data_IF_494012381790
#
_entry.id   IF_494012381790
#
_cell.length_a   1.000
_cell.length_b   1.000
_cell.length_c   1.000
_cell.angle_alpha   90.00
_cell.angle_beta   90.00
_cell.angle_gamma   90.00
#
_symmetry.space_group_name_H-M   'P 1'
#
loop_
_entity.id
_entity.type
_entity.pdbx_description
1 polymer ?
#
# COMPACT_ATOMS: atom_id res chain seq x y z
N UNK A 1 10.45 1.05 48.32
CA UNK A 1 10.36 1.52 46.96
C UNK A 1 9.57 1.01 45.78
N UNK A 2 9.24 -0.75 46.14
CA UNK A 2 8.05 -0.98 44.89
C UNK A 2 7.06 -0.24 45.12
N UNK A 3 6.38 0.37 46.01
CA UNK A 3 4.81 1.05 45.80
C UNK A 3 4.92 2.64 44.71
N UNK A 4 6.31 3.21 44.88
CA UNK A 4 6.93 4.34 43.86
C UNK A 4 6.25 3.61 42.60
N UNK A 5 6.93 2.25 42.38
CA UNK A 5 7.25 1.97 40.69
C UNK A 5 5.73 1.38 40.52
N UNK A 6 5.01 0.98 41.65
CA UNK A 6 3.66 0.17 41.03
C UNK A 6 2.83 1.50 40.99
N UNK A 7 3.03 2.56 41.31
CA UNK A 7 2.17 4.19 41.01
C UNK A 7 2.17 4.51 39.98
N UNK A 8 3.83 4.57 39.53
CA UNK A 8 4.21 5.03 38.43
C UNK A 8 4.16 4.21 36.93
N UNK A 9 4.02 2.82 37.30
CA UNK A 9 3.82 1.79 36.29
C UNK A 9 1.99 2.04 35.81
N UNK A 10 1.28 2.54 37.01
CA UNK A 10 -0.13 2.65 36.87
C UNK A 10 -0.63 3.81 35.96
N UNK A 11 -0.07 4.94 36.52
CA UNK A 11 -0.04 6.43 36.03
C UNK A 11 0.18 6.42 34.47
N UNK A 12 1.77 5.44 33.93
CA UNK A 12 1.67 5.44 32.87
C UNK A 12 0.74 5.44 31.75
N UNK A 13 0.01 4.14 32.31
CA UNK A 13 -1.04 2.83 31.72
C UNK A 13 -2.43 4.29 31.64
N UNK A 14 -2.34 4.67 32.62
CA UNK A 14 -3.49 5.89 32.57
C UNK A 14 -3.45 6.71 31.30
N UNK A 15 -1.85 7.51 31.60
CA UNK A 15 -1.38 8.69 29.94
C UNK A 15 -1.26 7.86 28.89
N UNK A 16 -0.74 6.33 28.86
CA UNK A 16 -0.87 6.07 27.38
C UNK A 16 -2.45 6.07 26.79
N UNK A 17 -3.63 5.61 27.58
CA UNK A 17 -5.02 5.03 27.35
C UNK A 17 -5.49 6.56 26.91
N UNK A 18 -5.15 7.80 27.96
CA UNK A 18 -6.14 9.12 27.63
C UNK A 18 -5.01 9.40 26.20
N UNK A 19 -3.96 9.13 25.98
CA UNK A 19 -3.56 9.40 24.83
C UNK A 19 -3.86 9.17 23.51
N UNK A 20 -4.61 7.55 23.76
CA UNK A 20 -5.18 6.75 22.70
C UNK A 20 -6.42 7.74 22.34
N UNK A 21 -7.20 7.87 23.56
CA UNK A 21 -8.72 8.11 23.34
C UNK A 21 -8.22 9.48 22.75
N UNK A 22 -7.30 10.81 22.69
CA UNK A 22 -7.39 11.71 21.99
C UNK A 22 -7.17 11.69 20.95
N UNK A 23 -6.19 10.54 20.41
CA UNK A 23 -5.70 10.19 18.83
C UNK A 23 -6.59 9.58 18.35
N UNK A 24 -7.72 8.77 19.22
CA UNK A 24 -8.90 8.27 17.91
C UNK A 24 -10.10 9.52 18.18
N UNK A 25 -9.91 10.22 18.85
CA UNK A 25 -11.01 11.82 18.41
C UNK A 25 -10.14 12.87 17.32
N UNK A 26 -9.17 12.55 17.21
CA UNK A 26 -8.78 13.43 16.15
C UNK A 26 -8.89 12.60 14.78
N UNK A 27 -8.49 11.31 14.85
CA UNK A 27 -8.71 10.55 13.60
C UNK A 27 -10.09 10.30 13.11
N UNK A 28 -11.31 10.01 14.36
CA UNK A 28 -12.12 10.44 13.45
C UNK A 28 -12.77 11.26 12.64
N UNK A 29 -12.35 13.02 13.50
CA UNK A 29 -12.24 13.98 13.21
C UNK A 29 -12.15 14.07 11.69
N UNK A 30 -10.40 13.64 11.49
CA UNK A 30 -10.08 13.64 10.49
C UNK A 30 -10.01 12.37 8.85
N UNK A 31 -11.13 11.57 9.91
CA UNK A 31 -12.09 10.67 8.57
C UNK A 31 -11.07 9.55 8.57
N UNK A 32 -9.65 9.28 9.48
CA UNK A 32 -8.71 8.50 9.18
C UNK A 32 -9.46 7.48 9.86
N UNK A 33 -8.41 6.26 9.62
CA UNK A 33 -8.71 5.00 10.38
C UNK A 33 -7.99 4.86 11.67
N UNK A 34 -9.09 4.19 12.69
CA UNK A 34 -8.87 4.12 14.22
C UNK A 34 -7.62 3.19 14.68
N UNK A 35 -8.16 2.31 13.95
CA UNK A 35 -7.30 0.83 14.55
C UNK A 35 -6.24 0.74 13.94
N UNK A 36 -5.19 -0.17 14.35
CA UNK A 36 -4.24 -1.21 13.66
C UNK A 36 -4.80 -1.24 11.84
N UNK A 37 -3.96 -1.34 11.00
CA UNK A 37 -4.11 -2.26 9.69
C UNK A 37 -4.10 -3.98 10.29
N UNK A 38 -5.39 -5.00 9.73
CA UNK A 38 -5.37 -5.91 9.60
C UNK A 38 -4.22 -6.53 8.78
N UNK A 39 -3.81 -7.41 9.29
CA UNK A 39 -2.88 -8.73 8.82
C UNK A 39 -3.88 -9.66 7.71
N UNK A 40 -5.03 -9.92 7.85
CA UNK A 40 -6.22 -10.47 7.30
C UNK A 40 -6.74 -9.81 6.08
N UNK A 41 -7.24 -8.75 6.82
CA UNK A 41 -7.65 -8.23 5.21
C UNK A 41 -6.85 -7.81 4.03
N UNK A 42 -5.05 -7.41 4.86
CA UNK A 42 -4.28 -7.39 3.87
C UNK A 42 -3.52 -8.50 3.22
N UNK A 43 -3.62 -9.77 4.15
CA UNK A 43 -3.68 -10.94 3.18
C UNK A 43 -4.70 -10.87 2.17
N UNK A 44 -6.09 -11.15 2.39
CA UNK A 44 -6.80 -11.05 1.36
C UNK A 44 -6.47 -10.09 -0.09
N UNK A 45 -6.96 -9.32 0.10
CA UNK A 45 -6.26 -8.25 -0.71
C UNK A 45 -5.14 -7.93 -1.75
N UNK A 46 -3.97 -8.57 -1.14
CA UNK A 46 -3.26 -8.53 -2.15
C UNK A 46 -2.30 -9.81 -1.80
N UNK A 47 -2.80 -11.02 -1.87
CA UNK A 47 -2.28 -12.32 -2.63
C UNK A 47 -1.56 -12.49 -1.96
N UNK A 48 -1.02 -12.36 -0.54
CA UNK A 48 0.28 -12.38 0.21
C UNK A 48 0.34 -13.87 0.18
N UNK A 49 1.69 -14.26 -0.06
CA UNK A 49 2.41 -15.70 0.26
C UNK A 49 2.38 -15.66 1.68
N UNK A 50 2.83 -17.00 1.48
CA UNK A 50 3.13 -17.79 2.76
C UNK A 50 4.14 -17.33 3.70
N UNK A 51 4.57 -17.07 5.38
CA UNK A 51 5.27 -16.86 5.76
C UNK A 51 6.42 -17.26 5.93
N UNK A 52 7.77 -16.70 5.75
CA UNK A 52 8.96 -17.48 5.72
C UNK A 52 9.89 -17.04 6.22
N UNK A 53 10.41 -17.77 7.42
CA UNK A 53 11.47 -17.51 8.41
C UNK A 53 12.66 -16.59 8.30
N UNK A 54 12.92 -15.34 9.21
CA UNK A 54 14.47 -14.85 8.55
C UNK A 54 15.20 -14.37 10.01
N UNK A 55 14.80 -15.27 10.64
CA UNK A 55 15.42 -15.26 11.70
C UNK A 55 15.27 -14.01 12.70
N UNK A 56 16.06 -13.28 13.68
CA UNK A 56 16.32 -12.49 14.70
C UNK A 56 16.86 -11.18 13.91
N UNK A 57 15.89 -9.75 13.62
CA UNK A 57 16.36 -8.28 13.37
C UNK A 57 16.16 -7.66 13.98
N UNK A 58 16.64 -6.57 14.17
CA UNK A 58 16.44 -5.01 15.03
C UNK A 58 15.63 -4.52 13.83
N UNK A 59 14.15 -4.10 14.58
CA UNK A 59 13.37 -3.71 13.34
C UNK A 59 13.41 -1.71 14.01
N UNK A 60 12.86 -0.68 13.30
CA UNK A 60 12.24 0.35 13.45
C UNK A 60 11.08 0.21 13.51
N UNK A 61 10.63 0.58 15.01
CA UNK A 61 9.21 0.62 15.63
C UNK A 61 8.15 1.72 14.46
N UNK A 62 8.98 2.57 14.25
CA UNK A 62 7.44 3.37 13.02
C UNK A 62 6.77 2.34 12.08
N UNK A 63 8.16 1.45 11.56
CA UNK A 63 7.46 0.81 10.24
C UNK A 63 6.65 -0.83 10.76
N UNK A 64 6.46 -1.18 12.28
CA UNK A 64 5.54 -1.98 12.97
C UNK A 64 3.96 -0.97 12.48
N UNK A 65 3.07 -1.51 12.02
CA UNK A 65 1.33 -0.55 11.52
C UNK A 65 0.59 -1.25 11.33
N UNK A 66 0.51 -2.41 11.94
CA UNK A 66 -0.53 -3.59 11.69
C UNK A 66 -0.70 -4.74 13.12
N UNK A 67 -1.39 -5.53 12.77
CA UNK A 67 -1.58 -6.70 14.29
C UNK A 67 -2.07 -8.04 13.24
N UNK A 68 -1.85 -9.15 13.48
CA UNK A 68 -2.11 -10.47 13.08
C UNK A 68 -4.12 -10.31 13.66
N UNK A 69 -4.14 -10.49 14.95
CA UNK A 69 -5.85 -10.55 15.88
C UNK A 69 -5.99 -9.61 16.60
N UNK A 70 -4.86 -8.69 17.12
CA UNK A 70 -5.11 -8.13 18.10
C UNK A 70 -5.48 -6.17 17.90
N UNK A 71 -5.58 -5.85 16.51
CA UNK A 71 -5.78 -4.94 15.85
C UNK A 71 -6.90 -3.79 16.48
N UNK A 72 -7.63 -4.07 16.82
CA UNK A 72 -8.82 -3.28 17.43
C UNK A 72 -8.78 -3.19 19.04
N UNK A 73 -7.22 -3.59 19.54
CA UNK A 73 -7.45 -3.80 21.18
C UNK A 73 -6.61 -2.64 21.48
N UNK A 74 -6.05 -1.89 20.34
CA UNK A 74 -4.79 -0.58 20.29
C UNK A 74 -5.16 0.35 18.70
N UNK A 75 -4.67 1.64 19.51
CA UNK A 75 -5.29 2.92 18.38
C UNK A 75 -3.75 2.19 17.29
N UNK A 76 -3.72 3.25 16.04
CA UNK A 76 -2.87 3.08 14.93
C UNK A 76 -1.47 3.62 15.88
N UNK A 77 -1.27 4.14 16.87
CA UNK A 77 0.06 4.46 17.67
C UNK A 77 0.43 3.46 18.86
N UNK A 78 -0.58 2.07 18.58
CA UNK A 78 0.23 1.07 19.33
C UNK A 78 -0.39 1.03 20.50
N UNK A 79 -1.28 2.39 21.09
CA UNK A 79 -1.43 2.36 22.55
C UNK A 79 -3.34 1.87 23.15
N UNK A 80 -2.97 1.14 24.34
CA UNK A 80 -4.32 0.39 24.78
C UNK A 80 -5.44 0.51 24.53
N UNK A 81 -6.48 0.59 23.76
CA UNK A 81 -7.92 0.88 24.24
C UNK A 81 -8.41 0.56 25.64
N UNK A 82 -8.68 -1.04 25.34
CA UNK A 82 -9.25 -1.42 26.48
C UNK A 82 -8.75 -1.54 27.80
N UNK A 83 -9.35 -1.38 29.02
CA UNK A 83 -8.82 -1.49 30.05
C UNK A 83 -8.23 -2.79 30.46
N UNK A 84 -8.87 -3.96 30.06
CA UNK A 84 -8.33 -5.57 30.30
C UNK A 84 -6.96 -5.73 29.96
N UNK A 85 -6.30 -5.07 29.01
CA UNK A 85 -4.89 -5.17 28.84
C UNK A 85 -3.93 -4.30 30.23
N UNK A 86 -4.65 -3.78 30.76
CA UNK A 86 -3.81 -2.53 31.91
C UNK A 86 -2.73 -3.90 32.61
N UNK A 87 -3.01 -4.69 33.33
CA UNK A 87 -2.17 -5.87 33.84
C UNK A 87 -1.33 -6.16 33.41
N UNK A 88 -1.23 -6.59 31.77
CA UNK A 88 -0.06 -7.44 30.89
C UNK A 88 0.56 -5.99 30.43
N UNK A 89 -0.06 -5.23 30.21
CA UNK A 89 0.77 -3.66 29.81
C UNK A 89 1.73 -3.26 31.11
N UNK A 90 1.43 -2.75 32.30
CA UNK A 90 1.78 -2.52 33.16
C UNK A 90 3.35 -3.67 33.69
N UNK A 91 2.88 -4.91 33.42
CA UNK A 91 3.99 -5.59 33.91
C UNK A 91 5.20 -5.70 32.88
N UNK A 92 4.69 -5.39 31.56
CA UNK A 92 6.14 -5.12 30.96
C UNK A 92 6.79 -3.57 31.02
N UNK A 93 5.59 -2.93 31.03
CA UNK A 93 6.08 -1.83 31.62
C UNK A 93 7.55 -1.52 32.83
N UNK A 94 6.49 -2.27 33.91
CA UNK A 94 7.64 -2.66 34.94
C UNK A 94 8.90 -3.32 34.40
N UNK A 95 9.12 -4.33 33.28
CA UNK A 95 10.36 -5.17 33.15
C UNK A 95 11.09 -3.83 32.98
N UNK A 96 10.30 -2.87 31.61
CA UNK A 96 11.49 -1.75 31.35
C UNK A 96 12.09 -0.97 32.33
N UNK A 97 11.62 -0.51 32.91
CA UNK A 97 12.33 0.49 34.46
C UNK A 97 12.91 -0.64 35.13
N UNK A 98 12.94 -2.15 35.13
CA UNK A 98 13.79 -2.78 35.96
C UNK A 98 15.11 -3.25 34.74
N UNK A 99 14.82 -2.71 33.81
CA UNK A 99 16.34 -3.28 32.31
C UNK A 99 16.09 -4.71 32.49
N UNK A 100 15.06 -5.34 32.84
CA UNK A 100 15.10 -6.68 32.51
C UNK A 100 14.75 -6.85 30.87
N UNK A 101 15.70 -7.85 30.37
CA UNK A 101 15.58 -7.76 29.02
C UNK A 101 14.27 -9.07 28.77
N UNK A 102 13.66 -8.45 27.46
CA UNK A 102 12.52 -9.37 27.37
C UNK A 102 12.68 -10.15 26.01
N UNK A 103 11.86 -10.86 25.99
CA UNK A 103 12.37 -12.10 24.56
C UNK A 103 11.71 -11.35 23.26
N UNK A 104 11.98 -11.05 22.09
CA UNK A 104 11.74 -10.89 20.81
C UNK A 104 10.04 -10.53 20.43
N UNK A 105 9.97 -9.43 20.23
CA UNK A 105 8.46 -9.15 19.24
C UNK A 105 8.43 -10.56 17.89
N UNK A 106 7.17 -11.52 17.86
CA UNK A 106 7.47 -11.87 16.42
C UNK A 106 6.16 -11.00 15.88
N UNK A 107 6.86 -10.44 14.62
CA UNK A 107 6.62 -9.79 13.52
C UNK A 107 6.41 -10.52 12.11
N UNK A 108 5.51 -10.51 11.04
CA UNK A 108 5.60 -10.96 9.89
C UNK A 108 5.62 -9.42 8.98
N UNK A 109 6.29 -9.30 7.96
CA UNK A 109 7.21 -8.61 7.29
C UNK A 109 6.06 -8.73 5.78
N UNK A 110 5.62 -7.43 5.64
CA UNK A 110 5.25 -7.78 4.08
C UNK A 110 5.63 -6.38 3.39
N UNK A 111 6.24 -6.44 2.34
CA UNK A 111 6.74 -5.26 2.08
C UNK A 111 7.74 -4.31 3.05
N UNK A 112 7.78 -3.06 3.28
CA UNK A 112 8.25 -2.47 4.38
C UNK A 112 7.70 -2.06 5.36
N UNK A 113 6.65 -3.09 5.58
CA UNK A 113 5.92 -2.61 7.08
C UNK A 113 5.79 -4.12 7.79
N UNK A 114 5.33 -4.45 9.22
CA UNK A 114 5.49 -5.32 10.08
C UNK A 114 4.41 -5.13 10.77
N UNK A 115 3.55 -6.55 11.00
CA UNK A 115 2.39 -6.74 11.49
C UNK A 115 2.80 -7.79 12.66
N UNK A 116 2.31 -6.93 14.03
CA UNK A 116 2.65 -8.05 15.32
C UNK A 116 1.42 -9.39 15.56
N UNK A 117 2.55 -10.28 15.31
CA UNK A 117 2.07 -11.72 15.45
C UNK A 117 1.76 -11.87 17.34
N UNK A 118 3.06 -11.80 17.86
CA UNK A 118 3.02 -11.64 19.12
C UNK A 118 3.34 -10.38 19.47
N UNK A 119 3.45 -10.09 21.04
CA UNK A 119 4.05 -8.56 21.83
C UNK A 119 3.70 -6.99 21.25
N UNK A 120 2.12 -7.26 21.39
CA UNK A 120 1.90 -6.34 21.40
C UNK A 120 1.97 -4.98 22.63
N UNK A 121 1.92 -5.49 23.82
CA UNK A 121 2.73 -4.84 24.63
C UNK A 121 3.48 -4.30 24.67
N UNK A 122 4.70 -5.06 24.53
CA UNK A 122 6.21 -4.60 24.08
C UNK A 122 6.30 -3.86 23.30
N UNK A 123 5.37 -3.74 21.97
CA UNK A 123 5.71 -2.68 21.02
C UNK A 123 4.92 -1.74 21.61
N UNK A 124 3.80 -1.89 22.17
CA UNK A 124 3.11 -0.38 22.92
C UNK A 124 4.17 0.35 23.59
N UNK A 125 5.00 -0.12 24.92
CA UNK A 125 5.62 0.20 26.12
C UNK A 125 6.57 1.19 25.10
N UNK A 126 7.65 0.49 24.32
CA UNK A 126 8.43 0.50 23.65
C UNK A 126 8.24 2.39 22.86
N UNK A 127 7.17 1.77 22.59
CA UNK A 127 6.74 3.43 21.43
C UNK A 127 6.20 4.64 22.62
N UNK A 128 5.50 4.10 23.88
CA UNK A 128 5.69 5.09 24.46
C UNK A 128 6.79 5.40 25.32
N UNK A 129 7.55 4.62 25.35
CA UNK A 129 9.20 5.26 26.06
C UNK A 129 10.02 5.62 25.29
N UNK A 130 9.86 5.92 23.64
CA UNK A 130 10.27 6.81 22.68
C UNK A 130 11.77 5.73 21.92
N UNK A 131 11.27 4.28 22.33
CA UNK A 131 12.58 3.97 22.20
C UNK A 131 12.40 3.95 20.62
N UNK A 132 13.02 3.48 19.14
CA UNK A 132 13.72 3.88 17.78
C UNK A 132 13.29 2.17 17.11
N UNK A 133 14.02 1.37 17.78
CA UNK A 133 13.95 0.05 17.70
C UNK A 133 13.98 -0.94 18.55
N UNK A 134 13.30 -2.24 17.80
CA UNK A 134 13.15 -3.14 18.59
C UNK A 134 13.24 -4.78 18.06
N UNK A 135 13.89 -5.65 19.40
CA UNK A 135 14.20 -6.65 18.69
C UNK A 135 13.26 -7.72 18.02
N UNK A 136 13.23 -8.46 16.77
CA UNK A 136 11.84 -9.25 16.19
C UNK A 136 11.97 -10.57 15.81
N UNK A 137 12.15 -11.37 15.78
CA UNK A 137 11.42 -12.67 14.88
C UNK A 137 10.92 -12.10 13.82
N UNK A 138 11.28 -12.33 12.73
CA UNK A 138 10.73 -12.07 11.20
C UNK A 138 10.12 -13.12 10.78
N UNK A 139 9.40 -13.17 10.11
CA UNK A 139 8.47 -14.16 8.90
C UNK A 139 7.88 -13.33 7.81
N UNK A 140 8.86 -13.11 6.98
CA UNK A 140 8.26 -12.40 5.47
C UNK A 140 7.46 -13.31 4.84
N UNK A 141 6.40 -12.36 4.48
CA UNK A 141 5.59 -13.21 3.44
C UNK A 141 5.52 -12.05 2.00
N UNK A 142 5.79 -12.96 1.12
CA UNK A 142 5.83 -11.96 -0.23
C UNK A 142 4.15 -11.22 -0.95
N UNK A 143 5.21 -10.27 -1.50
CA UNK A 143 3.85 -9.81 -2.08
C UNK A 143 4.53 -8.86 -3.50
N UNK A 144 3.24 -8.55 -4.43
CA UNK A 144 3.89 -8.19 -5.66
C UNK A 144 4.25 -6.78 -5.84
N UNK A 145 3.26 -6.08 -4.62
CA UNK A 145 3.18 -4.51 -4.37
C UNK A 145 3.96 -4.20 -3.15
N UNK A 146 4.38 -2.82 -3.02
CA UNK A 146 5.19 -1.99 -1.96
C UNK A 146 3.92 -1.42 -1.14
N UNK A 147 3.95 -2.06 0.02
CA UNK A 147 3.59 -1.59 1.22
C UNK A 147 4.11 -0.40 2.30
N UNK A 148 3.65 0.40 2.76
CA UNK A 148 4.01 1.65 3.32
C UNK A 148 3.11 1.88 4.59
N UNK A 149 3.99 2.54 5.36
CA UNK A 149 3.44 2.59 6.99
C UNK A 149 2.01 3.65 7.32
N UNK A 150 2.59 4.58 6.23
CA UNK A 150 0.77 5.58 5.46
C UNK A 150 -0.12 5.01 5.23
N UNK A 151 0.07 3.56 4.75
CA UNK A 151 -1.12 3.10 3.76
C UNK A 151 -2.27 3.44 4.94
N UNK A 152 -3.67 3.43 3.72
CA UNK A 152 -5.04 3.63 4.00
C UNK A 152 -5.52 2.43 3.93
N UNK A 153 -7.05 2.31 4.33
CA UNK A 153 -7.64 1.43 4.02
C UNK A 153 -8.65 1.30 2.56
N UNK A 154 -8.53 2.98 2.11
CA UNK A 154 -8.66 3.16 0.69
C UNK A 154 -7.89 2.81 -0.49
N UNK A 155 -6.58 2.69 0.04
CA UNK A 155 -5.53 2.54 -0.67
C UNK A 155 -4.99 0.72 -0.97
N UNK A 156 -5.74 0.09 -0.30
CA UNK A 156 -5.80 -1.57 0.09
C UNK A 156 -6.48 -1.68 -1.35
N UNK A 157 -7.76 -1.11 -2.10
CA UNK A 157 -8.35 -1.39 -2.53
C UNK A 157 -8.14 -1.36 -4.16
N UNK A 158 -7.29 -0.12 -4.62
CA UNK A 158 -6.29 0.27 -5.82
C UNK A 158 -4.74 -0.80 -5.78
N UNK A 159 -4.72 -1.09 -4.19
CA UNK A 159 -3.29 -1.85 -4.24
C UNK A 159 -3.68 -3.78 -4.90
N UNK A 160 -4.89 -4.15 -4.40
CA UNK A 160 -5.50 -5.16 -4.66
C UNK A 160 -6.13 -5.46 -6.17
N UNK A 161 -6.36 -4.44 -7.09
CA UNK A 161 -6.64 -4.61 -8.57
C UNK A 161 -4.83 -4.61 -9.03
N UNK A 162 -4.70 -3.69 -8.20
CA UNK A 162 -2.37 -3.74 -8.92
C UNK A 162 -2.77 -5.29 -9.04
N UNK A 163 -2.41 -6.13 -8.07
CA UNK A 163 -2.06 -7.31 -7.64
C UNK A 163 -2.89 -8.25 -8.88
N UNK A 164 -4.18 -8.27 -8.49
CA UNK A 164 -5.06 -8.87 -10.00
C UNK A 164 -4.24 -8.32 -11.72
N UNK A 165 -3.74 -6.86 -11.91
CA UNK A 165 -3.47 -6.53 -12.94
C UNK A 165 -2.15 -7.24 -13.59
N UNK A 166 -1.46 -7.50 -12.31
CA UNK A 166 0.20 -7.60 -11.94
C UNK A 166 0.23 -9.41 -12.42
N UNK A 167 -1.05 -9.82 -11.83
CA UNK A 167 -1.64 -11.75 -11.69
C UNK A 167 -1.67 -11.90 -13.19
N UNK A 168 -2.79 -11.17 -13.56
CA UNK A 168 -3.13 -11.45 -15.25
C UNK A 168 -2.24 -10.99 -16.87
N UNK A 169 -1.41 -9.74 -16.02
CA UNK A 169 -0.58 -9.36 -17.38
C UNK A 169 1.12 -9.92 -17.30
N UNK A 170 1.22 -10.37 -16.10
CA UNK A 170 2.82 -10.77 -16.03
C UNK A 170 3.82 -9.02 -16.38
N UNK A 171 3.32 -7.67 -15.91
CA UNK A 171 3.92 -6.98 -16.47
C UNK A 171 5.38 -6.60 -15.74
N UNK A 172 5.61 -7.22 -14.31
CA UNK A 172 6.30 -7.25 -13.04
C UNK A 172 7.36 -8.01 -13.86
N UNK A 173 7.09 -9.26 -14.32
CA UNK A 173 8.57 -10.03 -15.03
C UNK A 173 8.46 -9.56 -16.85
N UNK A 174 7.90 -9.06 -17.19
CA UNK A 174 8.16 -8.94 -18.89
C UNK A 174 8.89 -7.16 -19.33
N UNK A 175 8.09 -6.34 -18.77
CA UNK A 175 9.12 -5.34 -18.43
C UNK A 175 9.06 -5.06 -16.67
N UNK A 176 10.32 -5.57 -15.86
CA UNK A 176 10.61 -5.50 -14.55
C UNK A 176 10.82 -3.82 -13.93
N UNK A 177 11.05 -2.85 -14.85
CA UNK A 177 11.08 -1.52 -14.88
C UNK A 177 10.41 -0.89 -14.54
N UNK A 178 9.13 -1.88 -15.06
CA UNK A 178 7.89 -0.56 -15.71
C UNK A 178 7.35 -0.77 -13.66
N UNK A 179 7.02 0.57 -13.65
CA UNK A 179 6.29 1.22 -12.31
C UNK A 179 5.06 2.24 -12.70
N UNK A 180 4.07 0.90 -12.89
CA UNK A 180 2.44 1.98 -13.13
C UNK A 180 2.26 2.50 -12.01
N UNK A 181 1.70 3.49 -11.68
CA UNK A 181 1.10 3.88 -10.20
C UNK A 181 -0.27 4.61 -10.88
N UNK A 182 -1.52 4.23 -9.67
CA UNK A 182 -2.58 5.18 -9.89
C UNK A 182 -3.59 4.97 -9.13
N UNK A 183 -4.34 6.16 -8.84
CA UNK A 183 -5.34 6.81 -7.54
C UNK A 183 -6.18 6.88 -7.67
N UNK A 184 -7.02 6.86 -9.61
CA UNK A 184 -8.27 6.52 -9.41
C UNK A 184 -9.19 4.64 -9.44
N UNK A 185 -9.99 5.23 -8.61
CA UNK A 185 -10.39 3.62 -8.78
C UNK A 185 -10.26 2.55 -9.45
N UNK A 186 -11.54 1.88 -10.32
CA UNK A 186 -11.29 1.19 -11.43
C UNK A 186 -10.37 1.05 -12.67
N UNK A 187 -8.92 2.06 -12.06
CA UNK A 187 -7.90 2.37 -13.18
C UNK A 187 -7.26 0.94 -13.68
N UNK A 188 -6.83 0.18 -12.82
CA UNK A 188 -6.20 -1.02 -13.67
C UNK A 188 -7.19 -1.62 -14.33
N UNK A 189 -8.21 -2.06 -13.98
CA UNK A 189 -9.23 -2.71 -14.58
C UNK A 189 -9.74 -2.47 -16.29
N UNK A 190 -9.81 -0.81 -16.23
CA UNK A 190 -9.68 0.22 -17.55
C UNK A 190 -8.35 -0.23 -18.00
N UNK A 191 -7.03 -0.38 -17.49
CA UNK A 191 -5.53 -0.82 -18.51
C UNK A 191 -5.70 -1.98 -18.73
N UNK A 192 -6.47 -3.34 -18.56
CA UNK A 192 -6.72 -4.75 -18.92
C UNK A 192 -7.43 -4.47 -20.07
N UNK A 193 -8.78 -3.93 -20.09
CA UNK A 193 -9.30 -3.09 -21.57
C UNK A 193 -8.82 -2.82 -22.29
N UNK A 194 -8.26 -1.66 -21.85
CA UNK A 194 -7.12 -1.35 -23.36
C UNK A 194 -6.13 -2.20 -23.69
N UNK A 195 -5.48 -2.80 -22.98
CA UNK A 195 -4.08 -4.11 -23.71
C UNK A 195 -5.13 -4.95 -24.49
N UNK A 196 -6.30 -5.19 -24.00
CA UNK A 196 -7.14 -6.43 -24.68
C UNK A 196 -7.74 -5.37 -25.76
N UNK A 197 -8.18 -4.15 -26.40
CA UNK A 197 -8.51 -3.24 -27.50
C UNK A 197 -7.10 -4.00 -28.52
N UNK A 198 -5.76 -3.05 -27.22
CA UNK A 198 -4.70 -2.62 -28.76
C UNK A 198 -4.29 -4.61 -29.15
N UNK A 199 -4.36 -5.56 -28.27
CA UNK A 199 -3.91 -7.00 -28.80
C UNK A 199 -5.01 -7.27 -30.23
N UNK A 200 -6.30 -6.68 -29.55
CA UNK A 200 -7.61 -7.07 -30.77
C UNK A 200 -6.80 -6.66 -31.89
N UNK A 201 -6.46 -5.12 -32.15
CA UNK A 201 -6.13 -4.37 -33.54
C UNK A 201 -4.72 -4.75 -33.85
N UNK A 202 -3.72 -5.50 -33.19
CA UNK A 202 -2.58 -5.88 -33.51
C UNK A 202 -2.57 -7.25 -34.25
N UNK A 203 -3.95 -8.00 -34.23
CA UNK A 203 -4.01 -8.99 -34.43
C UNK A 203 -4.84 -8.94 -35.89
N UNK A 204 -5.24 -7.85 -35.86
CA UNK A 204 -5.92 -7.63 -37.54
C UNK A 204 -4.80 -6.99 -38.64
N UNK A 205 -3.85 -6.05 -37.91
CA UNK A 205 -2.51 -5.65 -38.75
C UNK A 205 -1.32 -6.46 -39.11
N UNK A 206 -1.60 -7.36 -38.19
CA UNK A 206 -0.24 -8.66 -38.22
C UNK A 206 -1.21 -9.98 -38.70
N UNK A 207 -2.59 -9.97 -39.08
CA UNK A 207 -3.16 -10.92 -39.63
C UNK A 207 -2.75 -12.67 -38.86
N UNK A 208 -2.80 -12.15 -37.84
CA UNK A 208 -2.05 -13.73 -36.89
C UNK A 208 -2.89 -13.35 -35.49
N UNK A 209 -2.85 -14.26 -34.94
CA UNK A 209 -3.35 -14.51 -32.98
C UNK A 209 -1.83 -14.15 -32.26
N UNK A 210 -1.97 -12.94 -31.53
CA UNK A 210 -1.37 -12.57 -30.71
C UNK A 210 -1.37 -13.05 -29.34
N UNK A 211 -0.09 -13.41 -28.48
CA UNK A 211 -0.11 -14.11 -27.43
C UNK A 211 -0.64 -13.16 -26.41
N UNK A 212 -0.68 -12.70 -24.99
CA UNK A 212 -1.14 -11.94 -24.18
C UNK A 212 0.25 -11.13 -23.76
N UNK A 213 0.92 -12.03 -23.26
CA UNK A 213 1.96 -11.67 -22.59
C UNK A 213 3.52 -10.51 -24.24
N UNK A 214 3.22 -10.82 -25.29
CA UNK A 214 3.60 -10.17 -26.67
C UNK A 214 2.66 -9.23 -26.58
N UNK A 215 1.33 -9.07 -26.03
CA UNK A 215 0.74 -7.78 -26.65
C UNK A 215 0.78 -6.60 -25.38
N UNK A 216 0.74 -7.17 -24.01
CA UNK A 216 0.95 -6.25 -22.95
C UNK A 216 2.68 -5.65 -23.15
N UNK A 217 3.43 -6.37 -23.49
CA UNK A 217 4.64 -6.12 -23.85
C UNK A 217 4.85 -4.87 -24.71
N UNK A 218 4.65 -4.58 -26.16
CA UNK A 218 4.07 -3.94 -27.21
C UNK A 218 2.95 -2.56 -26.95
N UNK A 219 1.95 -3.02 -25.90
CA UNK A 219 0.92 -2.03 -25.29
C UNK A 219 1.80 -1.23 -24.31
N UNK A 220 3.10 -1.48 -23.50
CA UNK A 220 3.62 -1.19 -22.38
C UNK A 220 4.76 0.05 -23.14
N UNK A 221 5.36 -0.58 -24.67
CA UNK A 221 6.24 0.23 -25.27
C UNK A 221 5.96 1.47 -26.00
N UNK A 222 4.85 0.74 -26.90
CA UNK A 222 4.75 1.62 -27.74
C UNK A 222 3.15 2.48 -27.55
N UNK A 223 2.37 2.65 -26.59
CA UNK A 223 1.47 3.32 -26.22
C UNK A 223 1.57 4.05 -24.88
N UNK A 224 1.93 3.42 -23.64
CA UNK A 224 1.67 3.67 -22.48
C UNK A 224 3.03 4.74 -22.34
N UNK A 225 4.01 4.14 -22.37
CA UNK A 225 5.89 4.63 -21.89
C UNK A 225 5.75 5.72 -22.85
N UNK A 226 5.41 5.95 -24.31
CA UNK A 226 5.45 7.19 -24.93
C UNK A 226 4.68 8.16 -24.66
N UNK A 227 3.15 8.27 -24.18
CA UNK A 227 2.51 9.27 -23.54
C UNK A 227 3.18 9.62 -21.85
N UNK A 228 3.48 8.87 -20.81
CA UNK A 228 3.85 8.85 -20.13
C UNK A 228 5.43 9.95 -20.34
N UNK A 229 6.75 9.67 -21.41
CA UNK A 229 7.22 10.40 -21.91
C UNK A 229 7.19 11.96 -21.45
N UNK A 230 5.45 12.38 -22.52
CA UNK A 230 5.05 13.83 -23.38
C UNK A 230 4.70 14.14 -21.80
N UNK A 231 4.42 13.07 -20.65
CA UNK A 231 3.94 14.08 -19.33
C UNK A 231 4.74 13.77 -18.60
N UNK A 232 6.32 13.73 -18.52
CA UNK A 232 7.24 13.73 -17.84
C UNK A 232 7.43 15.59 -18.19
N UNK A 233 8.15 15.04 -19.81
CA UNK A 233 8.96 16.24 -20.22
C UNK A 233 7.83 17.63 -20.22
N UNK A 234 6.83 17.25 -20.28
CA UNK A 234 5.89 18.75 -19.96
C UNK A 234 5.67 19.56 -18.74
N UNK A 235 6.26 18.12 -17.47
CA UNK A 235 5.77 18.46 -16.34
C UNK A 235 3.94 19.13 -16.15
N UNK A 236 3.41 17.73 -16.78
CA UNK A 236 1.49 18.17 -16.49
C UNK A 236 1.77 18.20 -15.35
N UNK A 237 2.24 17.05 -14.44
CA UNK A 237 1.75 16.64 -13.06
C UNK A 237 2.11 17.90 -12.30
N UNK A 238 2.49 19.48 -12.35
CA UNK A 238 1.97 20.60 -11.83
C UNK A 238 0.72 20.88 -11.45
N UNK A 239 0.48 20.93 -12.48
CA UNK A 239 -0.91 21.20 -13.08
C UNK A 239 -1.96 20.39 -12.02
N UNK A 240 -1.96 18.92 -11.93
CA UNK A 240 -2.48 18.56 -11.27
C UNK A 240 -2.10 17.36 -10.11
N UNK A 241 -2.17 18.14 -9.06
CA UNK A 241 -1.94 17.69 -7.44
C UNK A 241 -2.27 16.17 -6.97
N UNK A 242 -1.88 15.53 -6.65
CA UNK A 242 -2.45 14.02 -6.51
C UNK A 242 -2.48 12.84 -7.84
N UNK A 243 -2.45 13.63 -8.84
CA UNK A 243 -2.34 12.80 -9.73
C UNK A 243 -1.34 12.03 -10.21
N UNK A 244 -1.33 10.60 -10.68
CA UNK A 244 -0.10 10.01 -11.65
C UNK A 244 -0.04 10.01 -12.80
N UNK A 245 1.07 9.56 -13.12
CA UNK A 245 1.09 9.28 -14.95
C UNK A 245 0.26 8.51 -15.57
N UNK A 246 -0.18 7.43 -14.96
CA UNK A 246 -1.04 6.67 -15.20
C UNK A 246 -2.37 6.82 -15.21
N UNK A 247 -2.48 8.03 -14.20
CA UNK A 247 -3.85 8.79 -14.05
C UNK A 247 -4.03 9.27 -15.05
N UNK A 248 -3.51 10.05 -15.51
CA UNK A 248 -3.40 11.45 -16.91
C UNK A 248 -3.44 10.67 -17.98
N UNK A 249 -2.95 9.59 -18.27
CA UNK A 249 -2.77 8.13 -19.13
C UNK A 249 -4.05 8.01 -19.55
N UNK A 250 -4.91 7.62 -18.56
CA UNK A 250 -6.07 7.06 -18.79
C UNK A 250 -7.14 8.70 -18.97
N UNK A 251 -6.52 9.70 -18.49
CA UNK A 251 -7.94 10.53 -18.56
C UNK A 251 -7.53 11.12 -20.16
N UNK A 252 -6.22 10.75 -20.96
CA UNK A 252 -5.92 11.35 -22.49
C UNK A 252 -6.53 10.39 -23.37
N UNK A 253 -6.84 9.02 -23.08
CA UNK A 253 -7.52 7.99 -23.74
C UNK A 253 -8.87 8.58 -23.41
N UNK A 254 -9.32 8.97 -22.50
CA UNK A 254 -11.35 8.65 -22.46
C UNK A 254 -11.45 10.19 -22.88
N UNK A 255 -10.61 11.06 -22.95
CA UNK A 255 -11.04 12.05 -23.94
C UNK A 255 -11.18 12.07 -25.03
N UNK A 256 -10.44 11.49 -25.62
CA UNK A 256 -10.54 10.85 -27.63
C UNK A 256 -11.19 9.67 -27.78
N UNK A 257 -12.03 8.91 -27.00
CA UNK A 257 -13.29 8.27 -27.16
C UNK A 257 -14.22 9.12 -27.07
N UNK A 258 -14.07 10.22 -25.83
CA UNK A 258 -15.20 10.97 -25.95
C UNK A 258 -15.28 12.31 -27.16
N UNK A 259 -14.29 12.49 -28.04
CA UNK A 259 -14.36 13.32 -29.04
C UNK A 259 -14.21 12.44 -30.35
N UNK A 260 -13.96 11.23 -30.48
CA UNK A 260 -14.43 10.23 -31.64
C UNK A 260 -15.61 9.93 -31.53
N UNK A 261 -16.87 10.03 -30.11
CA UNK A 261 -18.49 9.78 -30.04
C UNK A 261 -19.16 11.29 -31.19
N UNK A 262 -18.41 12.33 -30.00
CA UNK A 262 -18.73 13.39 -30.61
C UNK A 262 -18.86 13.97 -31.99
N UNK A 263 -17.84 13.46 -33.25
CA UNK A 263 -17.78 13.85 -34.15
C UNK A 263 -17.64 12.80 -35.27
N UNK A 264 -18.35 11.83 -34.97
CA UNK A 264 -18.58 10.60 -35.99
C UNK A 264 -17.45 9.77 -36.55
N UNK A 265 -16.27 10.52 -35.50
CA UNK A 265 -15.15 9.49 -36.22
C UNK A 265 -14.84 7.85 -35.70
N UNK A 266 -14.55 6.75 -36.71
CA UNK A 266 -14.19 5.70 -36.05
C UNK A 266 -13.07 5.40 -35.01
N UNK A 267 -13.44 4.71 -33.77
CA UNK A 267 -12.92 4.35 -32.87
C UNK A 267 -11.53 4.46 -33.39
N UNK A 268 -10.39 5.06 -33.18
CA UNK A 268 -8.93 4.89 -33.45
C UNK A 268 -8.49 3.87 -32.39
N UNK A 269 -7.37 2.81 -32.52
CA UNK A 269 -6.40 2.02 -31.87
C UNK A 269 -5.87 2.71 -30.83
N UNK A 270 -5.94 1.93 -29.60
CA UNK A 270 -5.02 2.89 -28.51
C UNK A 270 -3.61 3.06 -28.83
N UNK A 271 -2.91 2.79 -29.47
CA UNK A 271 -1.74 3.42 -30.57
C UNK A 271 -1.57 4.38 -31.21
N UNK A 272 -2.50 4.35 -31.88
CA UNK A 272 -3.37 5.29 -33.17
C UNK A 272 -3.79 6.72 -32.42
N UNK A 273 -4.09 6.42 -31.08
CA UNK A 273 -5.12 7.42 -30.07
C UNK A 273 -3.72 8.49 -29.51
N UNK A 274 -3.13 7.33 -29.14
CA UNK A 274 -1.61 7.79 -28.38
C UNK A 274 -0.52 8.46 -29.39
N UNK A 275 -0.30 8.16 -30.76
CA UNK A 275 -0.18 9.15 -31.70
C UNK A 275 -0.34 10.56 -32.07
N UNK A 276 -2.05 10.38 -32.16
CA UNK A 276 -2.54 11.44 -32.29
C UNK A 276 -1.94 12.26 -31.33
N UNK A 277 -2.30 12.44 -29.84
CA UNK A 277 -1.80 13.25 -28.88
C UNK A 277 -0.54 13.74 -29.15
N UNK A 278 0.76 12.84 -29.54
CA UNK A 278 1.83 13.06 -29.84
C UNK A 278 1.42 13.99 -30.72
N UNK A 279 1.75 13.82 -32.05
CA UNK A 279 1.42 14.55 -33.22
C UNK A 279 0.46 15.97 -33.15
N UNK A 280 -0.73 15.79 -32.58
CA UNK A 280 -1.96 17.22 -32.80
C UNK A 280 -1.25 18.45 -31.64
N UNK A 281 -0.17 18.11 -30.84
CA UNK A 281 -0.08 18.90 -30.17
C UNK A 281 1.09 19.74 -29.79
N UNK A 282 1.29 20.02 -31.08
CA UNK A 282 2.72 21.44 -30.81
C UNK A 282 2.02 22.53 -30.96
N UNK A 283 0.67 22.89 -30.40
CA UNK A 283 -0.10 24.10 -30.48
C UNK A 283 -0.74 24.63 -28.92
#
# INVERSE_FOLDING_TARGET
MTDSLSSRVSSDFKRARFKAFLNNLRAVLARRPTTLLSYAEVREKLSIGGPIYRGVETVDIKKIVGSLNRYHEFDRAFLPKQDNTSQRWQRVNRAFYKEISLPAVVLYKVGDVYFVVDGHHRVSVAREKGQLFIDAEIRECATKVSITPDLRPEDLQILGQKVDFLERTKLDKIRPQANIKLNIPDGFSRMLEHIAVHRYFMGLDLKRDIPEDEAVAHWYDTVYLPIVKIIRERDVLKNFPKKTEGDLYLWVLDRQHYLAQAKDYSLLPPDAAAHDFIENKGD
#
